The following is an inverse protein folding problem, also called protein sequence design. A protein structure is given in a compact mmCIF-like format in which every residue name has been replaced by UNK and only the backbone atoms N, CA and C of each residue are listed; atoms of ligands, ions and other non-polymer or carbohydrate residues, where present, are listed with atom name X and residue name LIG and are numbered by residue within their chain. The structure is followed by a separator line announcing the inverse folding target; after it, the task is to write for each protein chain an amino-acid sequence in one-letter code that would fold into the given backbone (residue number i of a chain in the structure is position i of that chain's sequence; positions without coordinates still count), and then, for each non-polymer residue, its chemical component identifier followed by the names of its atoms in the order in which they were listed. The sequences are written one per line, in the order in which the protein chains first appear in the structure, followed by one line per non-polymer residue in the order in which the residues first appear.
data_IF_967730126023
#
_entry.id   IF_967730126023
#
_cell.length_a   1.000
_cell.length_b   1.000
_cell.length_c   1.000
_cell.angle_alpha   90.00
_cell.angle_beta   90.00
_cell.angle_gamma   90.00
#
_symmetry.space_group_name_H-M   'P 1'
#
loop_
_entity.id
_entity.type
_entity.pdbx_description
1 polymer ?
#
# COMPACT_ATOMS: atom_id res chain seq x y z
N UNK A 1 -13.36 64.37 -5.02
CA UNK A 1 -14.32 63.67 -3.93
C UNK A 1 -15.21 62.71 -4.87
N UNK A 2 -14.98 61.35 -5.30
CA UNK A 2 -15.72 60.47 -5.16
C UNK A 2 -15.58 59.81 -6.54
N UNK A 3 -15.03 58.73 -6.50
CA UNK A 3 -15.63 57.17 -7.73
C UNK A 3 -17.07 57.52 -8.39
N UNK A 4 -17.05 56.25 -8.81
CA UNK A 4 -16.79 54.90 -9.53
C UNK A 4 -17.52 54.38 -11.00
N UNK A 5 -15.91 54.18 -11.79
CA UNK A 5 -16.22 52.53 -11.56
C UNK A 5 -17.55 51.93 -11.98
N UNK A 6 -17.79 51.44 -13.59
CA UNK A 6 -18.28 50.21 -13.95
C UNK A 6 -17.64 49.34 -14.40
N UNK A 7 -16.92 48.82 -14.40
CA UNK A 7 -16.08 47.46 -15.14
C UNK A 7 -17.17 45.77 -15.55
N UNK A 8 -17.77 45.78 -16.39
CA UNK A 8 -18.47 44.25 -17.00
C UNK A 8 -17.17 43.51 -17.00
N UNK A 9 -17.00 42.20 -16.11
CA UNK A 9 -15.80 41.64 -16.56
C UNK A 9 -17.39 40.15 -16.40
N UNK A 10 -17.07 39.32 -18.05
CA UNK A 10 -17.44 38.36 -18.34
C UNK A 10 -17.01 37.34 -17.73
N UNK A 11 -17.54 36.37 -16.47
CA UNK A 11 -17.20 34.99 -16.19
C UNK A 11 -17.31 34.38 -17.08
N UNK A 12 -15.75 34.05 -17.41
CA UNK A 12 -15.36 32.72 -18.30
C UNK A 12 -14.65 31.26 -17.15
N UNK A 13 -15.77 30.69 -16.98
CA UNK A 13 -15.59 29.42 -16.27
C UNK A 13 -14.10 28.84 -16.70
N UNK A 14 -13.35 29.31 -15.63
CA UNK A 14 -11.97 28.20 -16.46
C UNK A 14 -12.07 26.76 -15.94
N UNK A 15 -12.40 26.02 -16.70
CA UNK A 15 -12.28 24.31 -16.33
C UNK A 15 -10.85 23.89 -16.11
N UNK A 16 -10.71 23.63 -14.86
CA UNK A 16 -9.39 23.58 -14.35
C UNK A 16 -8.93 21.84 -15.22
N UNK A 17 -8.93 21.99 -16.49
CA UNK A 17 -8.18 20.53 -16.79
C UNK A 17 -6.81 20.24 -15.92
N UNK A 18 -7.07 19.29 -15.06
CA UNK A 18 -5.91 18.62 -14.21
C UNK A 18 -5.17 17.92 -15.77
N UNK A 19 -4.18 18.25 -16.10
CA UNK A 19 -3.21 17.98 -17.14
C UNK A 19 -2.34 16.61 -16.34
N UNK A 20 -3.56 15.72 -17.32
CA UNK A 20 -2.99 14.24 -16.32
C UNK A 20 -1.55 13.47 -17.36
N UNK A 21 -0.76 14.20 -16.55
CA UNK A 21 0.39 13.36 -17.19
C UNK A 21 0.56 12.29 -16.52
N UNK A 22 0.08 11.08 -17.68
CA UNK A 22 0.94 9.28 -17.50
C UNK A 22 2.42 9.05 -16.93
N UNK A 23 2.55 8.23 -15.76
CA UNK A 23 3.64 7.81 -15.40
C UNK A 23 4.16 6.80 -16.33
N UNK A 24 5.64 6.50 -16.19
CA UNK A 24 5.80 5.60 -17.37
C UNK A 24 7.01 4.79 -15.47
N UNK A 25 6.36 3.49 -15.29
CA UNK A 25 7.39 2.69 -14.65
C UNK A 25 8.18 2.25 -15.63
N UNK A 26 9.73 1.81 -15.94
CA UNK A 26 10.18 0.43 -16.10
C UNK A 26 10.45 -0.79 -14.61
N UNK A 27 10.20 -1.62 -15.52
CA UNK A 27 10.19 -2.97 -14.27
C UNK A 27 8.93 -3.22 -13.85
N UNK A 28 8.08 -4.62 -14.13
CA UNK A 28 7.23 -5.18 -13.75
C UNK A 28 7.51 -6.21 -12.91
N UNK A 29 8.81 -6.27 -11.68
CA UNK A 29 8.82 -6.95 -11.14
C UNK A 29 8.20 -6.58 -9.19
N UNK A 30 7.97 -7.29 -8.25
CA UNK A 30 7.29 -6.96 -7.23
C UNK A 30 7.28 -5.59 -6.55
N UNK A 31 8.28 -5.07 -6.65
CA UNK A 31 8.30 -3.91 -6.18
C UNK A 31 6.84 -2.62 -7.43
N UNK A 32 7.39 -2.82 -8.46
CA UNK A 32 6.72 -2.24 -9.85
C UNK A 32 5.28 -2.11 -9.73
N UNK A 33 4.65 -3.34 -9.41
CA UNK A 33 3.72 -4.51 -9.16
C UNK A 33 2.58 -3.71 -7.77
N UNK A 34 3.62 -3.90 -6.66
CA UNK A 34 3.69 -2.86 -5.41
C UNK A 34 3.06 -1.69 -5.44
N UNK A 35 3.84 -0.96 -6.56
CA UNK A 35 3.83 0.59 -6.43
C UNK A 35 2.38 0.43 -7.43
N UNK A 36 2.09 -0.01 -8.53
CA UNK A 36 1.32 0.09 -9.66
C UNK A 36 -0.43 0.30 -8.96
N UNK A 37 -0.12 -0.62 -8.01
CA UNK A 37 -1.39 -1.08 -7.17
C UNK A 37 -1.90 0.73 -6.06
N UNK A 38 -0.60 0.57 -5.23
CA UNK A 38 -0.49 2.22 -4.45
C UNK A 38 -1.14 3.15 -5.43
N UNK A 39 -1.03 3.52 -6.49
CA UNK A 39 -1.02 4.50 -7.26
C UNK A 39 -2.42 4.62 -8.63
N UNK A 40 -2.37 3.16 -8.20
CA UNK A 40 -4.17 2.45 -8.69
C UNK A 40 -5.21 3.06 -7.86
N UNK A 41 -4.96 3.79 -6.70
CA UNK A 41 -5.56 4.97 -5.92
C UNK A 41 -5.79 3.94 -4.61
N UNK A 42 -5.36 2.13 -4.70
CA UNK A 42 -5.09 1.39 -3.39
C UNK A 42 -4.44 2.11 -2.22
N UNK A 43 -5.31 1.74 -0.89
CA UNK A 43 -4.67 2.76 0.22
C UNK A 43 -4.64 1.85 1.62
N UNK A 44 -3.98 1.17 2.24
CA UNK A 44 -3.85 0.14 3.32
C UNK A 44 -4.57 1.32 4.52
N UNK A 45 -5.56 0.51 5.06
CA UNK A 45 -6.44 1.31 6.70
C UNK A 45 -6.18 0.55 7.39
N UNK A 46 -6.53 0.33 8.68
CA UNK A 46 -6.13 -0.25 9.54
C UNK A 46 -7.56 -1.00 9.74
N UNK A 47 -7.62 -2.61 9.80
CA UNK A 47 -9.12 -2.68 9.52
C UNK A 47 -10.20 -3.03 11.56
N UNK A 48 -10.78 -2.25 11.51
CA UNK A 48 -11.50 -1.89 12.69
C UNK A 48 -12.05 -3.54 13.34
N UNK A 49 -12.44 -4.18 12.30
CA UNK A 49 -12.64 -5.67 13.12
C UNK A 49 -11.57 -6.63 13.82
N UNK A 50 -10.83 -5.93 13.18
CA UNK A 50 -9.11 -6.84 13.61
C UNK A 50 -8.55 -6.18 15.23
N UNK A 51 -7.39 -7.23 16.01
CA UNK A 51 -6.94 -6.32 16.95
C UNK A 51 -5.74 -7.03 17.03
N UNK A 52 -4.72 -6.20 16.70
CA UNK A 52 -3.27 -6.30 16.82
C UNK A 52 -2.60 -6.72 17.84
N UNK A 53 -2.49 -7.88 18.38
CA UNK A 53 -1.73 -8.64 19.62
C UNK A 53 -0.78 -7.82 20.08
N UNK A 54 0.26 -6.52 19.20
CA UNK A 54 0.84 -5.84 20.07
C UNK A 54 -0.15 -4.42 20.50
N UNK A 55 0.06 -4.65 22.08
CA UNK A 55 -1.06 -3.58 22.71
C UNK A 55 -0.71 -2.02 22.47
N UNK A 56 0.48 -1.96 22.31
CA UNK A 56 0.86 -0.28 22.31
C UNK A 56 1.16 0.17 20.75
N UNK A 57 1.18 -1.20 19.95
CA UNK A 57 1.12 -0.52 18.32
C UNK A 57 -0.31 -0.43 18.12
N UNK A 58 -1.30 -1.30 18.55
CA UNK A 58 -2.85 -1.21 18.43
C UNK A 58 -2.97 -0.18 18.92
N UNK A 59 -2.80 0.52 19.95
CA UNK A 59 -3.44 1.54 20.44
C UNK A 59 -2.89 2.93 19.77
N UNK A 60 -1.80 2.95 19.30
CA UNK A 60 -0.88 4.52 18.13
C UNK A 60 -2.15 4.20 16.85
N UNK A 61 -2.34 2.75 16.06
CA UNK A 61 -3.03 2.49 15.06
C UNK A 61 -5.04 3.09 15.62
N UNK A 62 -5.04 3.12 16.48
CA UNK A 62 -6.84 3.30 16.95
C UNK A 62 -6.89 4.92 16.73
N UNK A 63 -5.62 5.48 16.96
CA UNK A 63 -5.58 7.02 17.58
C UNK A 63 -6.03 8.13 15.88
N UNK A 64 -5.53 6.89 14.83
CA UNK A 64 -5.83 7.71 13.34
C UNK A 64 -6.57 6.95 12.56
N UNK A 65 -7.44 5.80 13.16
CA UNK A 65 -7.86 4.68 12.40
C UNK A 65 -8.96 5.21 10.89
N UNK A 66 -9.18 6.21 10.89
CA UNK A 66 -9.66 6.69 9.52
C UNK A 66 -8.33 7.35 8.69
N UNK A 67 -7.76 7.42 8.95
CA UNK A 67 -6.31 7.74 7.95
C UNK A 67 -5.78 6.49 7.70
N UNK A 68 -5.18 6.57 6.23
CA UNK A 68 -4.46 4.91 5.63
C UNK A 68 -3.48 5.34 6.07
N UNK A 69 -2.53 4.31 6.47
CA UNK A 69 -1.24 3.92 7.70
C UNK A 69 -0.40 4.74 6.43
N UNK A 70 -0.32 4.54 5.51
CA UNK A 70 0.82 5.66 4.61
C UNK A 70 0.74 7.02 4.63
N UNK A 71 0.02 7.52 4.93
CA UNK A 71 -0.46 8.92 5.41
C UNK A 71 -0.37 9.01 6.55
N UNK A 72 -0.27 8.20 7.92
CA UNK A 72 0.00 8.39 9.18
C UNK A 72 1.90 8.71 9.24
N UNK A 73 1.83 9.06 10.72
CA UNK A 73 3.06 9.26 11.22
C UNK A 73 3.56 7.51 11.31
N UNK A 74 4.95 7.69 10.26
CA UNK A 74 5.22 5.78 9.86
C UNK A 74 6.51 5.92 11.24
N UNK A 75 6.75 7.10 11.63
CA UNK A 75 8.16 6.82 12.67
C UNK A 75 7.04 6.92 14.18
N UNK A 76 6.79 7.20 14.13
CA UNK A 76 5.30 7.22 15.29
C UNK A 76 5.09 5.74 15.64
N UNK A 77 4.69 5.23 14.74
CA UNK A 77 3.87 3.79 14.91
C UNK A 77 5.18 2.94 14.63
N UNK A 78 5.92 2.94 14.17
CA UNK A 78 7.35 2.23 14.09
C UNK A 78 8.06 2.44 15.59
N UNK A 79 8.14 3.00 16.23
CA UNK A 79 8.67 3.04 17.65
C UNK A 79 8.65 1.94 18.33
N UNK A 80 9.74 1.17 18.64
CA UNK A 80 9.86 0.38 19.39
C UNK A 80 9.32 -1.24 18.52
N UNK A 81 9.25 -1.21 17.71
CA UNK A 81 9.00 -2.47 16.71
C UNK A 81 10.27 -2.79 16.27
N UNK A 82 10.49 -4.21 16.80
CA UNK A 82 11.89 -5.20 16.44
C UNK A 82 11.62 -5.96 15.10
N UNK A 83 12.52 -6.00 14.44
CA UNK A 83 12.55 -7.23 13.61
C UNK A 83 13.30 -7.46 12.82
N UNK A 84 13.17 -8.45 11.42
CA UNK A 84 14.39 -8.85 10.39
C UNK A 84 15.15 -7.60 9.71
N UNK A 85 14.32 -6.52 9.49
CA UNK A 85 15.35 -5.53 8.15
C UNK A 85 15.40 -4.04 9.45
N UNK A 86 16.55 -3.68 9.27
CA UNK A 86 16.91 -2.32 9.23
C UNK A 86 16.30 -1.08 9.38
N UNK A 87 15.16 -1.30 8.41
CA UNK A 87 14.21 -0.10 8.13
C UNK A 87 12.80 -0.47 8.93
N UNK A 88 12.46 0.63 9.56
CA UNK A 88 11.42 0.67 10.54
C UNK A 88 10.45 0.23 10.09
N UNK A 89 10.10 1.55 8.51
CA UNK A 89 8.94 1.04 7.93
C UNK A 89 8.38 -0.06 6.81
N UNK A 90 9.13 -1.04 6.74
CA UNK A 90 9.44 -2.27 6.40
C UNK A 90 9.07 -3.42 7.88
N UNK A 91 9.68 -3.38 8.81
CA UNK A 91 9.36 -3.99 9.84
C UNK A 91 7.54 -3.59 10.90
N UNK A 92 7.27 -2.44 10.42
CA UNK A 92 6.07 -1.73 10.52
C UNK A 92 4.98 -2.64 9.51
N UNK A 93 5.40 -2.65 8.83
CA UNK A 93 4.09 -2.99 7.21
C UNK A 93 4.63 -4.51 7.75
N UNK A 94 5.50 -5.66 7.68
CA UNK A 94 5.68 -6.69 8.11
C UNK A 94 4.82 -7.30 9.35
N UNK A 95 4.71 -6.29 10.31
CA UNK A 95 3.82 -6.73 11.66
C UNK A 95 2.38 -6.64 11.31
N UNK A 96 2.54 -5.48 10.05
CA UNK A 96 0.61 -5.01 9.99
C UNK A 96 -0.12 -6.17 9.05
N UNK A 97 0.68 -6.99 8.29
CA UNK A 97 0.41 -7.77 7.52
C UNK A 97 0.75 -9.44 7.84
N UNK A 98 1.59 -9.38 9.12
CA UNK A 98 1.54 -10.88 9.36
C UNK A 98 2.34 -10.53 10.89
N UNK A 99 1.11 -10.48 11.21
CA UNK A 99 1.88 -10.13 12.93
C UNK A 99 2.23 -11.05 13.77
N UNK A 100 3.41 -11.72 14.42
CA UNK A 100 4.20 -12.36 15.06
C UNK A 100 4.79 -13.49 14.01
N UNK A 101 4.81 -13.33 13.11
CA UNK A 101 5.04 -13.84 12.33
C UNK A 101 6.73 -14.65 12.10
N UNK A 102 7.60 -13.66 12.90
CA UNK A 102 8.55 -14.22 13.31
C UNK A 102 9.17 -14.91 14.31
N UNK A 103 7.93 -15.29 15.05
CA UNK A 103 7.61 -16.24 15.65
C UNK A 103 7.22 -17.45 15.47
N UNK A 104 7.03 -17.61 14.63
CA UNK A 104 6.20 -19.01 13.73
C UNK A 104 4.80 -18.23 14.11
N UNK A 105 3.70 -17.24 14.47
CA UNK A 105 2.24 -17.59 14.59
C UNK A 105 1.88 -16.99 13.21
N UNK A 106 1.02 -17.60 13.08
CA UNK A 106 -0.03 -17.47 11.25
C UNK A 106 -1.16 -16.64 11.63
N UNK A 107 -0.82 -15.26 12.22
CA UNK A 107 -1.97 -14.10 12.15
C UNK A 107 -3.06 -13.67 10.82
N UNK A 108 -3.67 -13.36 11.03
CA UNK A 108 -4.18 -12.54 9.51
C UNK A 108 -4.24 -11.25 9.72
N UNK A 109 -3.52 -10.51 8.53
CA UNK A 109 -3.39 -8.71 8.50
C UNK A 109 -4.63 -7.94 9.32
N UNK A 110 -3.88 -7.18 9.96
CA UNK A 110 -4.54 -6.21 10.88
C UNK A 110 -5.34 -5.50 9.48
N UNK A 111 -5.15 -5.36 8.21
CA UNK A 111 -5.02 -3.94 7.11
C UNK A 111 -6.08 -4.34 5.96
N UNK A 112 -6.94 -3.68 5.82
CA UNK A 112 -7.75 -3.38 4.85
C UNK A 112 -7.44 -2.85 3.87
N UNK A 113 -7.36 -3.46 2.56
CA UNK A 113 -6.96 -1.79 1.06
C UNK A 113 -8.37 -1.35 0.86
N UNK A 114 -8.25 -0.30 0.73
CA UNK A 114 -8.94 0.47 0.33
C UNK A 114 -8.77 1.51 -1.33
N UNK A 115 -9.86 1.20 -1.77
CA UNK A 115 -9.58 2.15 -3.65
C UNK A 115 -10.03 3.32 -3.51
N UNK A 116 -9.14 4.45 -3.38
CA UNK A 116 -9.99 5.74 -3.80
C UNK A 116 -9.56 6.45 -5.04
N UNK A 117 -10.84 6.69 -5.45
CA UNK A 117 -10.71 6.71 -6.94
C UNK A 117 -10.24 8.16 -7.33
N UNK A 118 -10.23 8.94 -6.29
CA UNK A 118 -9.56 10.50 -6.59
C UNK A 118 -8.32 10.37 -6.42
N UNK A 119 -7.83 9.39 -5.72
CA UNK A 119 -6.02 9.01 -5.66
C UNK A 119 -5.62 8.48 -6.30
N UNK A 120 -6.16 8.16 -7.96
CA UNK A 120 -5.76 7.23 -9.34
C UNK A 120 -5.10 8.57 -10.14
N UNK A 121 -3.67 7.53 -9.80
CA UNK A 121 -2.92 8.52 -10.63
C UNK A 121 -2.87 7.52 -12.19
N UNK A 122 -3.27 8.34 -13.47
CA UNK A 122 -2.70 7.66 -14.34
C UNK A 122 -1.40 7.08 -14.45
N UNK A 123 -0.67 5.80 -14.87
CA UNK A 123 0.61 4.76 -14.82
C UNK A 123 0.43 4.10 -16.03
N UNK A 124 1.31 3.47 -16.57
CA UNK A 124 1.81 2.27 -16.99
C UNK A 124 3.29 1.78 -16.72
N UNK A 125 3.15 0.47 -16.46
CA UNK A 125 3.98 -0.74 -16.04
C UNK A 125 4.31 -1.49 -17.32
N UNK A 126 5.81 -1.04 -17.66
CA UNK A 126 6.44 -1.99 -18.57
C UNK A 126 7.42 -2.54 -18.07
N UNK A 127 7.17 -3.92 -18.83
CA UNK A 127 8.52 -5.23 -18.41
C UNK A 127 9.02 -5.74 -19.01
N UNK A 128 9.77 -6.88 -19.13
CA UNK A 128 10.55 -7.94 -20.39
C UNK A 128 9.74 -9.20 -19.59
N UNK A 129 9.65 -9.16 -18.48
CA UNK A 129 9.55 -10.36 -17.81
C UNK A 129 7.75 -10.63 -17.84
N UNK A 130 7.15 -11.62 -16.95
CA UNK A 130 6.14 -12.09 -16.77
C UNK A 130 5.92 -11.24 -15.74
N UNK A 131 4.24 -10.40 -15.37
CA UNK A 131 4.27 -9.65 -14.13
C UNK A 131 4.62 -10.20 -12.98
N UNK A 132 5.36 -9.57 -11.86
CA UNK A 132 5.64 -9.94 -10.86
C UNK A 132 7.30 -10.59 -11.08
N UNK A 133 7.87 -10.82 -12.09
CA UNK A 133 9.31 -10.78 -12.46
C UNK A 133 9.57 -11.67 -11.41
N UNK A 134 10.52 -11.71 -10.22
CA UNK A 134 11.44 -12.36 -9.44
C UNK A 134 10.76 -13.56 -9.04
N UNK A 135 9.17 -13.18 -8.74
CA UNK A 135 8.40 -14.01 -8.06
C UNK A 135 8.56 -15.16 -8.81
N UNK A 136 8.48 -15.53 -10.14
CA UNK A 136 8.44 -16.29 -11.02
C UNK A 136 9.38 -17.48 -10.89
N UNK A 137 10.23 -17.01 -10.62
CA UNK A 137 11.81 -17.78 -10.33
C UNK A 137 12.18 -18.35 -9.10
N UNK A 138 11.28 -18.12 -8.26
CA UNK A 138 11.28 -18.35 -6.81
C UNK A 138 10.30 -19.82 -6.33
N UNK A 139 11.32 -20.86 -6.84
CA UNK A 139 10.76 -22.50 -6.40
C UNK A 139 10.26 -22.74 -5.05
N UNK A 140 9.26 -23.73 -4.60
CA UNK A 140 9.37 -23.88 -3.43
C UNK A 140 10.05 -24.50 -2.46
N UNK A 141 11.35 -24.95 -3.01
CA UNK A 141 12.63 -25.46 -2.30
C UNK A 141 13.51 -24.26 -1.99
N UNK A 142 13.09 -22.93 -2.64
CA UNK A 142 14.08 -21.95 -2.50
C UNK A 142 14.04 -20.80 -0.79
N UNK A 143 15.02 -21.68 0.19
CA UNK A 143 15.18 -21.20 1.38
C UNK A 143 15.55 -19.86 0.99
N UNK A 144 14.23 -18.72 1.78
CA UNK A 144 14.24 -17.27 1.33
C UNK A 144 14.25 -16.91 2.85
N UNK A 145 15.06 -15.78 3.23
CA UNK A 145 14.80 -15.54 4.65
C UNK A 145 13.74 -15.01 5.10
N UNK A 146 12.56 -15.00 4.07
CA UNK A 146 11.18 -14.47 4.22
C UNK A 146 10.61 -16.03 3.75
N UNK A 147 9.32 -16.05 4.72
CA UNK A 147 8.34 -17.22 4.57
C UNK A 147 7.70 -16.68 3.57
N UNK A 148 7.93 -17.87 2.48
CA UNK A 148 6.85 -17.69 1.12
C UNK A 148 5.60 -16.83 1.35
N UNK A 149 4.73 -17.04 2.40
CA UNK A 149 3.62 -16.02 3.05
C UNK A 149 3.45 -14.47 2.56
N UNK A 150 5.22 -14.31 2.89
CA UNK A 150 5.03 -12.70 3.18
C UNK A 150 5.31 -12.02 1.41
N UNK A 151 5.67 -12.91 0.17
CA UNK A 151 6.03 -12.79 -0.86
C UNK A 151 4.31 -12.19 -1.51
N UNK A 152 3.62 -11.36 -0.70
CA UNK A 152 1.91 -11.27 -1.49
C UNK A 152 1.88 -9.84 -1.82
N UNK A 153 0.97 -9.96 -2.73
CA UNK A 153 0.39 -8.43 -3.18
C UNK A 153 -0.28 -7.87 -2.44
N UNK A 154 -0.41 -6.16 -2.49
CA UNK A 154 -1.73 -5.32 -1.24
C UNK A 154 -2.79 -5.84 -1.40
N UNK A 155 -3.42 -6.64 -0.53
CA UNK A 155 -4.84 -7.24 -0.57
C UNK A 155 -5.29 -8.23 -1.17
N UNK A 156 -4.08 -9.45 -1.44
CA UNK A 156 -4.07 -10.42 -2.18
C UNK A 156 -3.38 -11.37 -0.81
N UNK A 157 -4.28 -12.26 -0.69
CA UNK A 157 -3.18 -13.55 0.26
C UNK A 157 -2.85 -14.34 -0.76
N UNK A 158 -2.02 -15.35 -0.40
CA UNK A 158 -1.46 -15.68 -1.51
C UNK A 158 -2.01 -17.08 -1.42
N UNK A 159 -2.39 -17.82 -0.09
CA UNK A 159 -3.18 -18.75 0.15
C UNK A 159 -4.62 -18.60 -0.70
N UNK A 160 -5.12 -17.83 -1.52
CA UNK A 160 -6.27 -17.69 -1.95
C UNK A 160 -6.17 -18.15 -3.71
N UNK A 161 -4.73 -17.42 -3.58
CA UNK A 161 -3.93 -18.17 -5.12
C UNK A 161 -3.66 -19.19 -5.36
N UNK A 162 -2.91 -20.11 -4.24
CA UNK A 162 -2.99 -21.17 -4.33
C UNK A 162 -4.36 -22.11 -4.16
N UNK A 163 -5.20 -21.97 -3.76
CA UNK A 163 -6.19 -23.05 -3.51
C UNK A 163 -6.90 -23.26 -4.76
N UNK A 164 -6.57 -22.18 -5.68
CA UNK A 164 -7.19 -22.80 -7.80
C UNK A 164 -6.16 -23.89 -8.23
N UNK A 165 -6.70 -25.19 -7.28
CA UNK A 165 -6.20 -26.44 -8.13
C UNK A 165 -6.66 -26.37 -9.19
N UNK A 166 -5.43 -26.36 -10.02
CA UNK A 166 -5.48 -27.18 -11.82
C UNK A 166 -6.52 -28.04 -11.64
N UNK A 167 -7.80 -28.33 -12.19
CA UNK A 167 -8.40 -29.23 -12.81
C UNK A 167 -8.22 -29.64 -14.27
#
# INVERSE_FOLDING_TARGET
MFHSAGSGLGCSHASSRRDHRLGLFAGNGPSGICLSYLLSGYKPYLDTTTVHPNPVLFRKLQETKHVPITEQDLEYLSEGLEGRSRNPVAVLFDTLLHPNADFGYEFPPVLKWRRDKQQHIPHMVLGKATPGGAWHAMEGSMLTISLGIWMELPGVNYRDLTGGKHR
#
